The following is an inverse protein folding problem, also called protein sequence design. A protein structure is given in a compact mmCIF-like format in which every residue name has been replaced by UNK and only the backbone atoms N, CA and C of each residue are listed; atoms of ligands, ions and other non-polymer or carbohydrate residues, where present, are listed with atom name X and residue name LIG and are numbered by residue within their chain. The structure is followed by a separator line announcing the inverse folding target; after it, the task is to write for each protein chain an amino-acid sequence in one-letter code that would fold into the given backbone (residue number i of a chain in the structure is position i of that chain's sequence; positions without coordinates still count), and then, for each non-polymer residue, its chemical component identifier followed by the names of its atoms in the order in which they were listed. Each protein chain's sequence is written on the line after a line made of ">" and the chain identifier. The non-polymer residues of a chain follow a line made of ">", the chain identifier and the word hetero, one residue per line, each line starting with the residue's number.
data_IF_778498815475
#
_entry.id   IF_778498815475
#
_cell.length_a   1.000
_cell.length_b   1.000
_cell.length_c   1.000
_cell.angle_alpha   90.00
_cell.angle_beta   90.00
_cell.angle_gamma   90.00
#
_symmetry.space_group_name_H-M   'P 1'
#
loop_
_entity.id
_entity.type
_entity.pdbx_description
1 polymer ?
#
# COMPACT_ATOMS: atom_id res chain seq x y z
N UNK A 1 -5.02 -13.75 -13.78
CA UNK A 1 -4.07 -12.68 -13.15
C UNK A 1 -3.40 -13.69 -12.13
N UNK A 2 -2.15 -12.93 -12.41
CA UNK A 2 -1.07 -13.61 -11.58
C UNK A 2 -0.40 -12.68 -10.35
N UNK A 3 -0.38 -12.77 -9.46
CA UNK A 3 0.68 -11.85 -7.88
C UNK A 3 1.19 -12.72 -7.03
N UNK A 4 2.55 -11.96 -7.17
CA UNK A 4 3.55 -12.42 -6.17
C UNK A 4 3.69 -11.52 -5.06
N UNK A 5 3.60 -11.99 -4.15
CA UNK A 5 4.13 -11.09 -2.44
C UNK A 5 5.09 -11.55 -1.53
N UNK A 6 6.15 -10.62 -1.92
CA UNK A 6 7.30 -10.37 -1.35
C UNK A 6 7.49 -9.60 -0.25
N UNK A 7 7.79 -9.72 1.32
CA UNK A 7 8.35 -8.90 2.26
C UNK A 7 9.39 -8.93 2.99
N UNK A 8 10.11 -7.92 3.31
CA UNK A 8 11.64 -8.29 4.03
C UNK A 8 11.15 -7.18 5.15
N UNK A 9 11.92 -7.36 5.98
CA UNK A 9 12.45 -6.16 7.61
C UNK A 9 13.72 -5.48 7.42
N UNK A 10 13.28 -3.94 7.44
CA UNK A 10 14.50 -3.47 7.21
C UNK A 10 14.82 -2.19 8.02
N UNK A 11 15.94 -2.00 8.13
CA UNK A 11 16.14 -0.82 9.11
C UNK A 11 16.23 0.63 8.37
N UNK A 12 15.77 1.70 9.03
CA UNK A 12 15.48 3.35 8.50
C UNK A 12 17.28 3.69 8.38
N UNK A 13 17.78 4.20 7.48
CA UNK A 13 19.07 4.42 7.47
C UNK A 13 19.37 5.85 8.68
N UNK A 14 18.51 6.30 8.69
CA UNK A 14 18.47 8.00 9.42
C UNK A 14 18.08 7.85 10.92
N UNK A 15 17.34 6.88 11.06
CA UNK A 15 16.64 6.27 12.50
C UNK A 15 16.96 5.22 13.33
N UNK A 16 17.83 3.92 12.47
CA UNK A 16 17.44 3.20 12.65
C UNK A 16 16.53 2.43 13.57
N UNK A 17 15.71 2.64 12.98
CA UNK A 17 14.17 2.18 13.49
C UNK A 17 13.83 1.10 12.30
N UNK A 18 13.13 0.08 12.93
CA UNK A 18 12.30 -1.44 11.94
C UNK A 18 11.16 -0.93 10.97
N UNK A 19 11.09 -1.06 9.81
CA UNK A 19 10.09 -1.20 9.65
C UNK A 19 10.24 -2.69 8.07
N UNK A 20 8.99 -2.61 7.76
CA UNK A 20 8.47 -3.66 7.09
C UNK A 20 8.73 -3.06 5.24
N UNK A 21 9.13 -3.57 4.44
CA UNK A 21 8.83 -3.52 3.08
C UNK A 21 8.16 -4.37 2.42
N UNK A 22 6.96 -4.63 1.84
CA UNK A 22 6.28 -5.29 0.86
C UNK A 22 6.78 -4.83 -0.68
N UNK A 23 6.32 -5.95 -1.50
CA UNK A 23 6.38 -5.90 -2.71
C UNK A 23 5.47 -6.66 -3.76
N UNK A 24 4.84 -6.10 -3.91
CA UNK A 24 3.66 -6.85 -5.19
C UNK A 24 3.62 -6.78 -5.97
N UNK A 25 4.08 -7.46 -7.12
CA UNK A 25 4.26 -8.08 -8.95
C UNK A 25 3.08 -8.49 -8.78
N UNK A 26 2.17 -7.73 -9.59
CA UNK A 26 0.87 -8.22 -10.54
C UNK A 26 1.04 -7.78 -12.28
N UNK A 27 0.46 -9.35 -12.81
CA UNK A 27 0.24 -9.72 -14.30
C UNK A 27 -0.99 -9.79 -14.66
N UNK A 28 -1.63 -9.60 -15.87
CA UNK A 28 -2.87 -9.87 -16.14
C UNK A 28 -3.09 -10.53 -17.74
N UNK A 29 -3.10 -11.41 -18.14
CA UNK A 29 -3.18 -11.57 -19.91
C UNK A 29 -4.06 -10.85 -20.73
N UNK A 30 -5.61 -10.89 -19.65
CA UNK A 30 -6.76 -10.17 -19.86
C UNK A 30 -6.39 -8.69 -19.81
N UNK A 31 -5.79 -7.63 -18.98
CA UNK A 31 -6.04 -6.18 -18.60
C UNK A 31 -7.31 -6.72 -17.93
N UNK A 32 -7.07 -5.49 -16.57
CA UNK A 32 -7.77 -5.78 -15.51
C UNK A 32 -7.56 -4.03 -15.02
N UNK A 33 -8.54 -3.24 -15.01
CA UNK A 33 -8.99 -1.92 -14.69
C UNK A 33 -9.48 -1.32 -13.48
N UNK A 34 -9.96 -2.43 -12.95
CA UNK A 34 -10.32 -2.21 -11.81
C UNK A 34 -10.14 -3.26 -10.16
N UNK A 35 -8.71 -3.43 -10.72
CA UNK A 35 -8.28 -3.95 -9.15
C UNK A 35 -7.92 -3.07 -7.91
N UNK A 36 -8.54 -3.04 -6.86
CA UNK A 36 -7.99 -1.90 -5.90
C UNK A 36 -7.42 -3.07 -4.86
N UNK A 37 -6.23 -2.26 -4.06
CA UNK A 37 -5.34 -2.99 -3.47
C UNK A 37 -5.97 -2.44 -1.87
N UNK A 38 -6.46 -3.22 -0.79
CA UNK A 38 -6.53 -2.75 0.35
C UNK A 38 -5.34 -2.48 1.20
N UNK A 39 -4.61 -2.00 1.34
CA UNK A 39 -3.50 -1.37 2.31
C UNK A 39 -3.75 -1.70 3.66
N UNK A 40 -4.84 -0.84 4.03
CA UNK A 40 -5.28 -0.94 5.58
C UNK A 40 -6.75 -0.95 5.76
N UNK A 41 -7.02 -1.18 6.79
CA UNK A 41 -8.29 -0.73 7.41
C UNK A 41 -8.37 -0.49 9.09
N UNK A 42 -8.25 0.67 9.43
CA UNK A 42 -8.62 1.41 10.79
C UNK A 42 -9.82 2.09 11.22
N UNK A 43 -10.52 2.05 12.49
CA UNK A 43 -11.07 3.62 12.72
C UNK A 43 -10.71 4.98 12.16
N UNK A 44 -9.67 5.43 11.88
CA UNK A 44 -9.17 6.59 11.94
C UNK A 44 -7.70 5.81 10.86
N UNK A 45 -7.65 6.72 9.77
CA UNK A 45 -6.61 6.80 8.80
C UNK A 45 -6.52 7.98 8.25
N UNK A 46 -5.26 8.77 8.37
CA UNK A 46 -5.19 10.01 8.13
C UNK A 46 -4.12 10.46 6.92
N UNK A 47 -4.09 11.09 6.17
CA UNK A 47 -3.06 11.98 5.16
C UNK A 47 -1.87 12.25 6.23
N UNK A 48 -0.71 11.60 6.61
CA UNK A 48 0.55 11.85 7.12
C UNK A 48 1.38 12.95 6.16
N UNK A 49 1.60 12.61 4.78
CA UNK A 49 2.39 13.17 3.45
C UNK A 49 1.98 12.97 2.42
N UNK A 50 2.05 13.09 1.66
CA UNK A 50 2.06 12.58 -0.04
C UNK A 50 1.24 11.19 -0.69
N UNK A 51 2.67 10.75 -0.05
CA UNK A 51 2.57 9.35 -0.24
C UNK A 51 2.56 8.08 1.05
N UNK A 52 2.41 9.42 2.69
CA UNK A 52 1.81 8.23 3.79
C UNK A 52 0.93 8.27 4.73
N UNK A 53 0.01 7.60 5.10
CA UNK A 53 -0.80 7.45 5.46
C UNK A 53 -0.59 6.97 6.95
N UNK A 54 -1.32 7.43 8.13
CA UNK A 54 -1.24 7.41 9.75
C UNK A 54 -2.55 6.42 9.82
N UNK A 55 -2.62 5.00 10.39
CA UNK A 55 -3.78 4.58 10.47
C UNK A 55 -3.85 4.64 12.30
N UNK A 56 -4.83 4.80 12.65
CA UNK A 56 -5.04 4.43 14.72
C UNK A 56 -4.08 5.21 15.47
N UNK A 57 -3.33 6.14 14.48
CA UNK A 57 -2.43 7.10 15.22
C UNK A 57 -0.84 6.15 15.49
N UNK A 58 -0.73 5.10 15.08
CA UNK A 58 0.17 3.64 15.57
C UNK A 58 1.02 3.45 14.02
N UNK A 59 0.00 2.97 13.08
CA UNK A 59 0.91 2.69 11.82
C UNK A 59 1.03 3.58 10.34
N UNK A 60 2.26 3.85 10.22
CA UNK A 60 2.50 4.78 9.44
C UNK A 60 2.81 3.97 7.94
N UNK A 61 1.87 4.12 7.25
CA UNK A 61 1.85 3.19 5.81
C UNK A 61 2.55 4.41 4.31
N UNK A 62 3.85 3.72 3.94
CA UNK A 62 3.79 4.83 2.82
C UNK A 62 4.14 4.03 1.60
N UNK A 63 2.95 4.44 0.26
CA UNK A 63 2.86 3.74 -1.11
C UNK A 63 4.20 4.41 -1.69
N UNK A 64 4.77 3.60 -2.48
CA UNK A 64 5.53 4.16 -3.42
C UNK A 64 4.64 5.38 -4.57
N UNK A 65 5.79 6.01 -4.95
CA UNK A 65 5.05 7.75 -5.96
C UNK A 65 4.55 7.03 -7.05
N UNK A 66 4.68 5.81 -7.68
CA UNK A 66 3.58 5.34 -8.92
C UNK A 66 2.62 5.35 -8.25
N UNK A 67 1.91 4.98 -7.48
CA UNK A 67 0.72 4.81 -6.63
C UNK A 67 0.12 5.53 -5.90
N UNK A 68 -1.27 5.72 -6.35
CA UNK A 68 -1.93 6.44 -5.05
C UNK A 68 -2.94 6.16 -4.69
N UNK A 69 -2.71 6.28 -2.78
CA UNK A 69 -3.08 5.33 -2.14
C UNK A 69 -4.79 6.61 -1.98
N UNK A 70 -5.93 5.96 -2.06
CA UNK A 70 -7.39 6.59 -1.69
C UNK A 70 -8.14 6.31 -0.28
N UNK A 71 -8.16 6.99 0.95
CA UNK A 71 -8.95 6.81 2.04
C UNK A 71 -10.77 6.81 1.44
N UNK A 72 -11.36 5.46 2.18
CA UNK A 72 -12.53 5.80 1.61
C UNK A 72 -13.00 5.17 3.05
N UNK A 73 -14.13 6.04 3.39
CA UNK A 73 -14.68 5.83 4.61
C UNK A 73 -15.61 4.66 4.14
N UNK A 74 -16.16 3.99 5.43
CA UNK A 74 -17.34 2.70 5.17
C UNK A 74 -17.97 3.18 6.68
N UNK A 75 -18.94 2.18 6.87
CA UNK A 75 -20.02 2.53 7.85
C UNK A 75 -19.23 2.49 9.50
N UNK A 76 -18.91 1.49 9.39
CA UNK A 76 -17.50 1.02 10.70
C UNK A 76 -15.92 1.49 10.76
N UNK A 77 -15.57 1.73 9.53
CA UNK A 77 -13.79 2.10 9.45
C UNK A 77 -13.48 3.07 7.98
N UNK A 78 -12.61 3.08 8.04
CA UNK A 78 -11.69 3.58 6.92
C UNK A 78 -10.48 2.92 6.52
N UNK A 79 -10.86 3.03 5.12
CA UNK A 79 -9.79 1.65 4.09
C UNK A 79 -8.92 2.76 3.67
N UNK A 80 -8.04 2.29 3.44
CA UNK A 80 -6.83 2.51 2.11
C UNK A 80 -6.53 1.97 1.28
N UNK A 81 -6.77 2.52 0.38
CA UNK A 81 -7.40 1.88 -1.21
C UNK A 81 -6.23 2.21 -2.04
N UNK A 82 -5.97 1.63 -3.30
CA UNK A 82 -4.64 1.89 -4.46
C UNK A 82 -5.14 0.80 -5.01
N UNK A 83 -5.77 2.21 -5.89
CA UNK A 83 -6.47 1.69 -7.22
C UNK A 83 -5.02 0.87 -8.27
N UNK A 84 -4.75 -0.46 -9.21
CA UNK A 84 -4.06 -0.78 -10.07
C UNK A 84 -4.57 -0.93 -10.96
N UNK A 85 -4.17 -0.68 -12.29
CA UNK A 85 -4.11 -0.41 -12.92
C UNK A 85 -3.38 -2.33 -13.33
N UNK A 86 -3.78 -3.48 -14.33
CA UNK A 86 -2.84 -4.28 -14.57
C UNK A 86 -3.07 -4.94 -15.57
N UNK A 87 -2.13 -4.88 -16.21
CA UNK A 87 -1.96 -5.69 -17.36
C UNK A 87 -0.90 -6.69 -18.05
N UNK A 88 -0.71 -6.83 -19.02
CA UNK A 88 -0.26 -7.49 -19.41
C UNK A 88 1.35 -7.58 -19.38
N UNK A 89 1.78 -6.38 -18.85
CA UNK A 89 3.08 -6.05 -18.35
C UNK A 89 2.94 -6.19 -17.02
N UNK A 90 4.18 -6.60 -16.63
CA UNK A 90 4.76 -6.86 -15.10
C UNK A 90 4.32 -5.15 -14.40
N UNK A 91 3.45 -5.27 -13.20
CA UNK A 91 3.39 -3.83 -12.39
C UNK A 91 3.97 -4.35 -11.11
N UNK A 92 4.32 -3.18 -10.53
CA UNK A 92 4.43 -3.75 -9.10
C UNK A 92 4.40 -2.66 -8.38
N UNK A 93 3.45 -2.90 -6.94
CA UNK A 93 2.99 -1.89 -6.25
C UNK A 93 4.09 -2.04 -5.01
N UNK A 94 4.74 -1.22 -4.03
CA UNK A 94 5.58 -1.39 -2.61
C UNK A 94 5.57 -0.30 -2.06
N UNK A 95 5.25 -1.11 -0.49
CA UNK A 95 4.22 -0.76 0.51
C UNK A 95 5.91 -0.53 1.90
N UNK A 96 5.56 0.41 2.23
CA UNK A 96 6.60 0.32 3.73
C UNK A 96 5.46 0.53 4.83
N UNK A 97 5.80 -0.13 5.81
CA UNK A 97 4.79 -0.63 6.92
C UNK A 97 5.84 0.16 8.40
N UNK A 98 5.35 0.86 8.78
CA UNK A 98 7.01 1.75 10.23
C UNK A 98 5.36 1.66 11.34
N UNK A 99 5.88 1.55 12.52
CA UNK A 99 5.17 1.95 14.31
C UNK A 99 5.69 2.61 14.85
#
# INVERSE_FOLDING_TARGET
>A
MIVNDYYVDMLDSATNAPYIRRILTLRSSSGETNVIFRAATGKTIQHADDDSFLVNDRLQIRVDRKHTGTIVDQPDAQHLRIPLKVDENEQQLVLEYSW
#
